data_IF_038755910662
#
_entry.id   IF_038755910662
#
_cell.length_a   1.000
_cell.length_b   1.000
_cell.length_c   1.000
_cell.angle_alpha   90.00
_cell.angle_beta   90.00
_cell.angle_gamma   90.00
#
_symmetry.space_group_name_H-M   'P 1'
#
loop_
_entity.id
_entity.type
_entity.pdbx_description
1 polymer ?
#
# COMPACT_ATOMS: atom_id res chain seq x y z
N UNK A 1 -13.35 -4.75 -5.17
CA UNK A 1 -12.43 -3.78 -3.76
C UNK A 1 -10.84 -4.01 -4.39
N UNK A 2 -10.37 -2.42 -4.46
CA UNK A 2 -8.78 -2.08 -5.22
C UNK A 2 -7.85 -3.04 -3.89
N UNK A 3 -6.97 -3.22 -4.34
CA UNK A 3 -5.77 -3.75 -3.67
C UNK A 3 -4.32 -3.24 -4.14
N UNK A 4 -3.40 -3.07 -3.19
CA UNK A 4 -2.37 -2.73 -3.97
C UNK A 4 -1.25 -3.37 -2.79
N UNK A 5 -0.59 -4.33 -3.83
CA UNK A 5 0.65 -5.02 -3.40
C UNK A 5 1.79 -5.05 -4.23
N UNK A 6 2.52 -5.17 -3.14
CA UNK A 6 4.25 -4.84 -3.73
C UNK A 6 4.83 -6.90 -3.86
N UNK A 7 5.48 -7.04 -5.12
CA UNK A 7 6.21 -8.14 -4.92
C UNK A 7 8.03 -7.29 -5.44
N UNK A 8 8.64 -7.68 -4.00
CA UNK A 8 9.61 -6.70 -3.73
C UNK A 8 10.89 -6.96 -4.63
N UNK A 9 10.92 -8.41 -4.94
CA UNK A 9 12.08 -8.82 -6.01
C UNK A 9 12.02 -8.22 -7.44
N UNK A 10 10.89 -7.80 -7.97
CA UNK A 10 10.76 -7.28 -9.19
C UNK A 10 11.12 -5.82 -9.05
N UNK A 11 11.49 -4.75 -7.74
CA UNK A 11 11.55 -3.62 -7.46
C UNK A 11 12.80 -3.20 -8.28
N UNK A 12 13.04 -2.21 -8.95
CA UNK A 12 14.84 -1.94 -9.52
C UNK A 12 14.88 -0.40 -8.57
N UNK A 13 13.95 -0.07 -8.06
CA UNK A 13 14.31 1.02 -7.39
C UNK A 13 14.34 2.41 -8.05
N UNK A 14 13.38 2.12 -9.12
CA UNK A 14 13.30 3.77 -9.77
C UNK A 14 12.90 4.69 -9.57
N UNK A 15 11.80 5.01 -8.20
CA UNK A 15 11.19 5.61 -7.91
C UNK A 15 9.99 6.53 -8.33
N UNK A 16 9.78 5.90 -9.46
CA UNK A 16 8.48 6.56 -10.41
C UNK A 16 6.92 6.21 -9.72
N UNK A 17 6.94 4.96 -8.73
CA UNK A 17 5.41 5.41 -8.15
C UNK A 17 5.97 6.66 -7.05
N UNK A 18 7.08 6.65 -6.37
CA UNK A 18 6.97 7.80 -5.54
C UNK A 18 6.16 8.96 -6.15
N UNK A 19 7.38 9.59 -7.55
CA UNK A 19 7.07 10.49 -8.15
C UNK A 19 5.56 10.78 -8.49
N UNK A 20 4.48 9.73 -9.12
CA UNK A 20 3.68 9.72 -9.64
C UNK A 20 2.61 9.59 -8.53
N UNK A 21 2.56 9.34 -7.54
CA UNK A 21 1.51 9.64 -6.45
C UNK A 21 0.96 10.77 -6.40
N UNK A 22 -0.48 10.77 -6.42
CA UNK A 22 -1.27 12.16 -6.42
C UNK A 22 -1.16 12.18 -4.98
N UNK A 23 -0.90 11.76 -3.85
CA UNK A 23 -1.09 11.84 -2.25
C UNK A 23 0.02 12.09 -1.70
N UNK A 24 1.01 12.32 -2.83
CA UNK A 24 2.57 11.33 -2.13
C UNK A 24 2.97 10.71 -0.80
N UNK A 25 2.31 9.48 -1.40
CA UNK A 25 1.75 8.42 -0.45
C UNK A 25 2.86 7.43 -0.23
N UNK A 26 3.80 6.87 -1.03
CA UNK A 26 5.05 6.17 -1.54
C UNK A 26 6.26 6.76 -1.06
N UNK A 27 7.33 6.32 -0.14
CA UNK A 27 8.11 6.35 -0.07
C UNK A 27 9.17 5.46 -0.44
N UNK A 28 9.84 5.37 -1.40
CA UNK A 28 11.11 4.63 -1.94
C UNK A 28 12.04 4.26 -0.80
N UNK A 29 12.40 3.01 -0.21
CA UNK A 29 13.75 3.25 0.79
C UNK A 29 14.25 1.96 0.53
N UNK A 30 15.96 1.96 -0.02
CA UNK A 30 16.15 0.99 -0.02
C UNK A 30 16.04 -0.21 -0.84
N UNK A 31 15.36 0.28 -1.96
CA UNK A 31 14.68 -0.44 -3.21
C UNK A 31 13.52 -0.84 -2.68
N UNK A 32 12.66 -0.32 -1.13
CA UNK A 32 11.34 -1.05 -1.36
C UNK A 32 10.18 0.00 -1.07
N UNK A 33 9.04 0.25 -1.83
CA UNK A 33 8.26 1.37 -1.66
C UNK A 33 7.39 1.01 -0.49
N UNK A 34 6.96 1.84 0.41
CA UNK A 34 6.34 1.73 1.41
C UNK A 34 5.53 2.57 1.38
N UNK A 35 4.29 2.30 1.50
CA UNK A 35 2.84 2.75 1.50
C UNK A 35 1.97 2.18 2.47
N UNK A 36 0.53 2.39 2.57
CA UNK A 36 -0.48 2.04 3.51
C UNK A 36 -0.94 0.89 3.54
N UNK A 37 -1.08 -0.15 4.13
CA UNK A 37 -1.77 -1.21 4.32
C UNK A 37 -2.96 -1.45 4.13
N UNK A 38 -3.86 -0.23 4.33
CA UNK A 38 -4.99 -0.57 4.73
C UNK A 38 -5.65 -1.28 5.52
N UNK A 39 -5.50 -1.75 6.70
CA UNK A 39 -5.20 -2.28 7.94
C UNK A 39 -6.95 -2.55 7.74
N UNK A 40 -7.84 -3.66 8.48
CA UNK A 40 -8.91 -4.00 9.08
C UNK A 40 -9.51 -2.22 9.74
N UNK A 41 -10.41 -2.10 9.58
CA UNK A 41 -11.40 -0.99 10.26
C UNK A 41 -11.31 -1.20 11.41
N UNK A 42 -11.48 -2.54 12.19
CA UNK A 42 -11.51 -2.73 13.36
C UNK A 42 -10.22 -2.83 14.33
N UNK A 43 -9.27 -2.90 13.35
CA UNK A 43 -8.09 -2.46 14.08
C UNK A 43 -7.25 -1.52 13.40
N UNK A 44 -7.69 -0.62 12.48
CA UNK A 44 -6.84 0.48 11.70
C UNK A 44 -6.09 1.45 13.24
N UNK A 45 -4.96 1.69 13.68
CA UNK A 45 -4.71 2.60 14.66
C UNK A 45 -5.26 3.73 14.27
N UNK A 46 -4.79 4.39 12.80
CA UNK A 46 -4.77 5.85 12.39
C UNK A 46 -6.46 6.14 13.11
N UNK A 47 -7.50 5.28 12.34
CA UNK A 47 -9.41 5.23 12.02
C UNK A 47 -9.70 5.43 13.83
N UNK A 48 -8.65 4.48 14.43
CA UNK A 48 -9.39 4.56 15.95
C UNK A 48 -9.14 5.67 16.85
N UNK A 49 -7.86 6.09 16.06
CA UNK A 49 -7.13 7.34 17.11
C UNK A 49 -7.60 8.88 16.72
N UNK A 50 -8.49 8.51 15.48
CA UNK A 50 -8.60 10.26 14.98
C UNK A 50 -10.11 10.62 15.46
N UNK A 51 -9.59 11.94 16.74
CA UNK A 51 -10.80 12.47 17.30
C UNK A 51 -11.96 13.48 16.15
N UNK A 52 -11.59 13.75 15.23
CA UNK A 52 -12.77 13.82 14.31
C UNK A 52 -13.83 13.16 14.05
N UNK A 53 -13.31 11.71 13.88
CA UNK A 53 -13.75 10.60 12.87
C UNK A 53 -13.87 11.31 11.15
N UNK A 54 -12.33 11.62 10.95
CA UNK A 54 -11.82 11.83 9.74
C UNK A 54 -11.12 10.62 8.57
N UNK A 55 -10.79 9.71 9.45
CA UNK A 55 -10.42 8.64 8.91
C UNK A 55 -11.63 7.27 8.89
N UNK A 56 -11.63 6.96 7.03
CA UNK A 56 -13.18 6.52 7.06
C UNK A 56 -12.60 5.22 6.43
N UNK A 57 -13.73 3.97 6.13
CA UNK A 57 -13.39 3.12 5.21
C UNK A 57 -14.44 3.20 4.11
N UNK A 58 -13.96 3.04 2.79
CA UNK A 58 -14.68 3.06 1.69
C UNK A 58 -13.70 2.15 0.72
N UNK A 59 -14.70 0.99 0.49
CA UNK A 59 -15.07 0.06 -0.05
C UNK A 59 -13.47 -0.93 -0.47
N UNK A 60 -12.97 -1.14 0.71
CA UNK A 60 -11.79 -2.00 1.50
C UNK A 60 -10.75 -0.71 1.32
N UNK A 61 -10.82 0.41 0.87
CA UNK A 61 -9.81 1.45 1.51
C UNK A 61 -9.70 2.06 2.60
N UNK A 62 -8.67 1.98 3.79
CA UNK A 62 -8.71 3.45 4.38
C UNK A 62 -8.47 5.18 4.00
N UNK A 63 -9.32 5.78 4.10
CA UNK A 63 -8.90 7.30 3.50
C UNK A 63 -9.15 8.29 4.82
N UNK A 64 -8.93 9.57 4.50
CA UNK A 64 -8.72 10.78 4.86
C UNK A 64 -9.69 11.86 4.08
N UNK A 65 -10.81 12.13 4.67
CA UNK A 65 -11.72 12.89 4.83
C UNK A 65 -11.15 14.34 4.89
N UNK A 66 -10.88 15.24 4.05
CA UNK A 66 -9.99 16.22 3.77
C UNK A 66 -11.16 17.56 4.90
N UNK A 67 -12.12 17.25 4.80
CA UNK A 67 -13.57 18.31 5.44
C UNK A 67 -12.92 18.02 6.95
N UNK A 68 -13.13 16.81 7.43
CA UNK A 68 -13.42 16.85 8.62
C UNK A 68 -12.19 16.45 9.48
N UNK A 69 -10.78 16.48 8.55
CA UNK A 69 -9.22 16.37 9.31
C UNK A 69 -9.01 17.86 9.58
N UNK A 70 -8.88 18.06 11.12
CA UNK A 70 -7.79 19.14 11.36
C UNK A 70 -6.54 19.24 11.78
N UNK A 71 -5.78 18.20 11.23
CA UNK A 71 -4.26 18.27 10.85
C UNK A 71 -3.66 18.12 12.41
N UNK A 72 -4.03 17.41 13.18
CA UNK A 72 -3.85 17.25 14.61
C UNK A 72 -2.43 16.18 14.83
N UNK A 73 -2.29 15.56 13.77
CA UNK A 73 -1.01 14.68 13.46
C UNK A 73 -1.14 13.11 14.37
N UNK A 74 -2.45 12.98 15.07
CA UNK A 74 -2.52 11.99 15.93
C UNK A 74 -2.18 10.62 14.99
N UNK A 75 -2.81 10.16 13.60
CA UNK A 75 -2.47 9.71 13.35
C UNK A 75 -1.46 9.00 12.49
N UNK A 76 -0.60 10.11 12.08
CA UNK A 76 0.70 10.00 11.66
C UNK A 76 1.50 9.33 13.10
N UNK A 77 0.93 9.92 13.87
CA UNK A 77 1.80 9.22 14.85
C UNK A 77 1.65 8.02 15.65
N UNK A 78 0.30 7.29 15.47
CA UNK A 78 0.31 5.92 15.67
C UNK A 78 0.21 5.13 14.46
N UNK A 79 0.87 5.50 13.07
CA UNK A 79 0.91 4.39 12.29
C UNK A 79 2.31 3.69 12.59
N UNK A 80 2.07 2.46 12.18
CA UNK A 80 3.14 1.28 13.24
C UNK A 80 4.39 1.12 11.54
N UNK A 81 3.89 1.91 10.35
CA UNK A 81 4.77 1.70 9.25
C UNK A 81 5.01 3.36 8.95
N UNK A 82 4.71 4.41 9.75
CA UNK A 82 5.05 5.59 9.31
C UNK A 82 4.19 6.25 7.89
N UNK A 83 3.51 5.74 7.35
CA UNK A 83 2.53 5.37 5.59
C UNK A 83 1.62 6.79 5.68
N UNK A 84 1.24 7.74 7.10
CA UNK A 84 1.16 9.08 6.93
C UNK A 84 1.74 10.00 7.12
N UNK A 85 1.64 11.02 6.22
CA UNK A 85 2.09 12.17 6.32
C UNK A 85 1.37 13.60 6.55
N UNK A 86 2.31 14.73 7.02
CA UNK A 86 1.13 16.35 6.90
C UNK A 86 1.74 16.74 5.72
N UNK A 87 0.93 17.46 5.34
CA UNK A 87 1.22 17.90 3.75
C UNK A 87 1.64 19.19 4.20
N UNK A 88 1.88 20.43 3.43
CA UNK A 88 1.93 21.79 3.39
C UNK A 88 0.83 22.89 3.92
N UNK A 89 -0.26 22.31 3.65
CA UNK A 89 -1.65 22.79 4.69
C UNK A 89 -1.46 22.04 5.60
N UNK A 90 -1.19 21.29 6.20
CA UNK A 90 -1.37 20.53 7.39
C UNK A 90 -2.37 19.85 7.75
N UNK A 91 -2.86 19.25 6.74
CA UNK A 91 -3.35 17.47 6.30
C UNK A 91 -2.51 16.43 6.80
N UNK A 92 -3.56 15.44 7.33
CA UNK A 92 -2.77 14.20 6.70
C UNK A 92 -3.32 13.78 5.57
N UNK A 93 -2.25 13.24 4.42
CA UNK A 93 -2.04 12.51 3.43
C UNK A 93 -1.47 11.41 3.34
N UNK A 94 -2.54 10.28 2.80
CA UNK A 94 -2.01 8.54 2.93
C UNK A 94 -2.87 7.96 1.72
N UNK A 95 -1.90 6.89 1.42
CA UNK A 95 -2.31 6.18 0.22
C UNK A 95 -3.95 6.31 0.69
N UNK A 96 -4.88 6.17 -0.66
CA UNK A 96 -5.95 5.84 -0.94
C UNK A 96 -6.86 4.63 -1.74
N UNK A 97 -5.72 3.99 -2.40
CA UNK A 97 -5.71 3.17 -3.58
C UNK A 97 -6.58 3.92 -4.53
N UNK A 98 -6.41 5.03 -4.50
CA UNK A 98 -7.05 6.01 -5.91
C UNK A 98 -8.30 5.70 -6.39
N UNK A 99 -8.98 5.58 -4.88
CA UNK A 99 -10.83 5.33 -4.84
C UNK A 99 -11.25 6.39 -6.23
N UNK A 100 -10.97 7.11 -6.44
CA UNK A 100 -11.86 8.37 -7.25
C UNK A 100 -10.83 8.44 -8.51
N UNK A 101 -10.60 7.41 -8.69
CA UNK A 101 -9.55 7.68 -10.18
C UNK A 101 -9.69 6.21 -10.83
N UNK A 102 -9.64 6.18 -12.01
CA UNK A 102 -9.91 5.00 -12.91
C UNK A 102 -8.44 3.72 -12.80
N UNK A 103 -7.57 4.59 -12.39
CA UNK A 103 -6.73 3.77 -11.98
C UNK A 103 -5.52 3.97 -11.04
N UNK A 104 -5.02 3.28 -10.59
CA UNK A 104 -3.98 3.61 -9.54
C UNK A 104 -2.48 3.98 -10.55
N UNK A 105 -2.14 5.23 -10.15
CA UNK A 105 -0.78 5.60 -10.88
C UNK A 105 0.57 4.59 -10.82
N UNK A 106 0.72 4.48 -9.22
CA UNK A 106 1.83 3.67 -8.84
C UNK A 106 1.96 2.34 -9.72
N UNK A 107 0.87 1.58 -10.00
CA UNK A 107 0.65 0.50 -10.90
C UNK A 107 0.89 1.12 -12.12
N UNK A 108 0.45 1.67 -12.88
CA UNK A 108 0.50 2.37 -14.11
C UNK A 108 2.00 2.61 -14.31
N UNK A 109 2.46 3.17 -12.89
CA UNK A 109 3.82 3.84 -13.74
C UNK A 109 5.02 3.20 -13.06
N UNK A 110 4.75 1.68 -12.73
CA UNK A 110 6.32 1.02 -12.57
C UNK A 110 6.41 0.21 -13.71
N UNK A 111 7.67 0.20 -13.80
CA UNK A 111 7.79 -0.17 -14.93
C UNK A 111 7.85 -2.13 -15.16
N UNK A 112 8.41 -2.49 -13.95
CA UNK A 112 8.37 -4.20 -13.75
C UNK A 112 7.19 -5.09 -13.01
N UNK A 113 6.15 -4.12 -12.81
CA UNK A 113 5.19 -4.56 -12.18
C UNK A 113 5.14 -5.26 -11.30
N UNK A 114 6.69 -4.28 -9.87
CA UNK A 114 6.36 -4.78 -8.74
C UNK A 114 5.38 -4.30 -8.08
N UNK A 115 4.76 -3.63 -8.33
CA UNK A 115 3.33 -2.91 -7.69
C UNK A 115 2.50 -3.56 -8.76
N UNK A 116 1.80 -4.23 -8.21
CA UNK A 116 0.52 -4.64 -8.27
C UNK A 116 -1.29 -4.40 -8.21
N UNK A 117 -2.61 -4.89 -8.38
CA UNK A 117 -3.53 -4.79 -7.90
C UNK A 117 -4.38 -6.00 -8.44
N UNK A 118 -3.54 -6.89 -8.97
CA UNK A 118 -4.16 -7.96 -9.14
C UNK A 118 -3.03 -9.14 -8.26
N UNK A 119 -3.85 -9.54 -7.02
CA UNK A 119 -2.94 -10.40 -5.78
C UNK A 119 -3.29 -12.16 -7.04
N UNK A 120 -3.89 -12.73 -7.86
CA UNK A 120 -3.63 -13.51 -8.49
C UNK A 120 -2.38 -13.97 -9.25
N UNK A 121 -1.82 -13.29 -9.68
CA UNK A 121 -0.40 -13.65 -10.56
C UNK A 121 0.25 -14.14 -9.73
N UNK A 122 0.28 -13.17 -8.53
CA UNK A 122 1.78 -13.34 -7.41
C UNK A 122 1.43 -14.56 -6.84
N UNK A 123 0.23 -14.85 -6.44
CA UNK A 123 0.14 -16.03 -6.11
C UNK A 123 0.06 -17.35 -6.85
N UNK A 124 -0.24 -17.24 -8.07
CA UNK A 124 -0.11 -18.13 -9.02
C UNK A 124 1.70 -18.32 -9.09
N UNK A 125 2.49 -17.39 -9.09
CA UNK A 125 4.03 -17.67 -9.27
C UNK A 125 4.31 -18.08 -8.09
N UNK A 126 3.86 -17.58 -7.01
CA UNK A 126 4.68 -18.67 -5.87
C UNK A 126 4.15 -19.96 -5.62
N UNK A 127 3.06 -20.40 -5.70
CA UNK A 127 2.38 -21.62 -6.29
C UNK A 127 3.14 -22.59 -7.34
N UNK A 128 4.00 -22.09 -8.27
CA UNK A 128 4.41 -22.95 -8.82
C UNK A 128 5.48 -23.13 -8.84
N UNK A 129 6.24 -21.72 -7.80
CA UNK A 129 7.85 -22.05 -7.45
C UNK A 129 8.00 -22.89 -6.24
N UNK A 130 6.71 -23.33 -5.17
CA UNK A 130 6.71 -23.91 -4.44
C UNK A 130 6.30 -25.23 -4.93
N UNK A 131 5.50 -25.64 -5.62
CA UNK A 131 5.53 -26.89 -6.12
C UNK A 131 6.42 -27.46 -7.25
N UNK A 132 7.50 -26.61 -8.16
CA UNK A 132 9.18 -27.14 -8.35
C UNK A 132 9.68 -27.44 -7.02
N UNK A 133 9.66 -26.66 -5.86
CA UNK A 133 10.39 -27.50 -4.42
C UNK A 133 10.16 -28.57 -4.07
N UNK A 134 8.75 -28.75 -3.75
CA UNK A 134 8.18 -29.68 -3.65
C UNK A 134 8.53 -31.23 -4.69
N UNK A 135 8.50 -31.38 -6.00
CA UNK A 135 8.74 -32.11 -6.72
C UNK A 135 10.35 -32.03 -6.57
N UNK A 136 11.55 -31.51 -6.55
CA UNK A 136 13.03 -31.79 -6.19
C UNK A 136 12.89 -32.51 -4.99
N UNK A 137 12.58 -31.98 -3.49
CA UNK A 137 12.40 -32.85 -2.31
C UNK A 137 11.91 -34.08 -2.47
N UNK A 138 11.00 -34.23 -3.53
CA UNK A 138 9.75 -35.55 -3.64
C UNK A 138 10.89 -36.54 -4.34
N UNK A 139 11.99 -36.12 -5.26
CA UNK A 139 12.88 -36.80 -6.05
C UNK A 139 14.38 -37.37 -5.16
N UNK A 140 14.64 -36.52 -4.21
CA UNK A 140 15.52 -36.79 -3.58
C UNK A 140 14.74 -37.59 -2.29
N UNK A 141 14.11 -37.95 -1.91
CA UNK A 141 13.38 -38.76 -0.79
C UNK A 141 13.08 -40.37 -1.79
N UNK A 142 13.35 -40.20 -2.86
CA UNK A 142 13.03 -41.85 -3.54
C UNK A 142 14.83 -42.29 -3.57
#
# INVERSE_FOLDING_TARGET
MRELILNPELCVDCGKCERDCPNNAIHVTEGIPLFCMHCDPNRAPCLLACPEGAIEELGGAIIINDDKCIGCGTCAGVCPIGAINMDEVGLAKKCNLCYDKDSQACVAACPTKALTNDSSEIIHERQEKVSEGLVKIQSIMK
#
